data_IF_907921843248
#
_entry.id   IF_907921843248
#
_cell.length_a   1.000
_cell.length_b   1.000
_cell.length_c   1.000
_cell.angle_alpha   90.00
_cell.angle_beta   90.00
_cell.angle_gamma   90.00
#
_symmetry.space_group_name_H-M   'P 1'
#
loop_
_entity.id
_entity.type
_entity.pdbx_description
1 polymer ?
#
# COMPACT_ATOMS: atom_id res chain seq x y z
N UNK A 1 31.30 40.67 -1.67
CA UNK A 1 31.19 39.29 -2.39
C UNK A 1 30.18 38.57 -1.93
N UNK A 2 28.91 38.77 -2.01
CA UNK A 2 27.51 37.91 -1.68
C UNK A 2 26.57 37.55 -3.06
N UNK A 3 26.76 36.25 -3.24
CA UNK A 3 25.68 35.69 -4.27
C UNK A 3 26.16 33.89 -3.89
N UNK A 4 25.33 33.45 -3.77
CA UNK A 4 25.37 32.01 -3.49
C UNK A 4 24.63 31.17 -1.95
N UNK A 5 23.88 31.06 -1.50
CA UNK A 5 22.82 29.86 -1.04
C UNK A 5 21.43 30.36 -1.34
N UNK A 6 21.28 30.12 -2.46
CA UNK A 6 19.55 30.60 -2.65
C UNK A 6 19.09 29.13 -4.28
N UNK A 7 19.83 27.80 -3.66
CA UNK A 7 19.51 26.56 -4.45
C UNK A 7 19.20 25.61 -4.08
N UNK A 8 19.33 25.17 -2.80
CA UNK A 8 19.28 23.48 -2.02
C UNK A 8 17.67 23.62 -0.91
N UNK A 9 17.11 24.40 -1.01
CA UNK A 9 15.89 24.51 0.42
C UNK A 9 14.37 24.22 -0.61
N UNK A 10 14.76 25.39 -2.01
CA UNK A 10 13.22 24.86 -2.60
C UNK A 10 13.41 23.63 -3.76
N UNK A 11 14.53 22.84 -3.79
CA UNK A 11 14.70 21.66 -3.96
C UNK A 11 13.95 20.21 -3.37
N UNK A 12 14.16 20.43 -1.86
CA UNK A 12 13.72 19.46 -0.91
C UNK A 12 12.17 19.78 -0.91
N UNK A 13 11.34 21.01 -0.52
CA UNK A 13 10.46 20.72 -0.75
C UNK A 13 9.58 20.37 -1.32
N UNK A 14 10.36 20.39 -3.06
CA UNK A 14 10.01 20.24 -4.22
C UNK A 14 9.75 17.99 -3.99
N UNK A 15 10.39 18.03 -3.64
CA UNK A 15 10.88 16.51 -3.38
C UNK A 15 10.05 15.66 -3.00
N UNK A 16 8.97 16.42 -1.72
CA UNK A 16 7.96 15.31 -0.81
C UNK A 16 6.95 16.12 -1.59
N UNK A 17 6.54 17.26 -1.76
CA UNK A 17 4.89 17.54 -2.49
C UNK A 17 5.29 16.72 -3.65
N UNK A 18 5.98 16.19 -4.67
CA UNK A 18 5.77 15.14 -6.05
C UNK A 18 5.42 13.99 -5.67
N UNK A 19 5.67 13.36 -4.04
CA UNK A 19 5.68 12.19 -4.26
C UNK A 19 4.24 11.53 -3.85
N UNK A 20 3.46 13.01 -3.38
CA UNK A 20 1.96 12.42 -2.88
C UNK A 20 1.20 12.46 -4.00
N UNK A 21 1.73 13.96 -4.91
CA UNK A 21 0.75 14.17 -6.29
C UNK A 21 0.90 12.88 -7.25
N UNK A 22 1.77 12.43 -7.33
CA UNK A 22 2.29 11.14 -8.13
C UNK A 22 1.66 10.10 -7.91
N UNK A 23 1.61 9.11 -7.38
CA UNK A 23 0.45 8.40 -6.60
C UNK A 23 -1.08 7.87 -7.18
N UNK A 24 -1.65 9.37 -6.92
CA UNK A 24 -3.25 9.94 -7.57
C UNK A 24 -3.41 10.00 -8.95
N UNK A 25 -2.29 10.79 -9.40
CA UNK A 25 -1.99 10.92 -10.82
C UNK A 25 -2.02 9.35 -11.75
N UNK A 26 -1.33 8.50 -10.73
CA UNK A 26 -1.47 7.33 -11.33
C UNK A 26 -2.51 5.94 -11.12
N UNK A 27 -3.28 6.38 -9.99
CA UNK A 27 -4.56 5.68 -10.09
C UNK A 27 -5.47 5.31 -10.95
N UNK A 28 -5.65 4.06 -11.38
CA UNK A 28 -6.54 3.42 -12.48
C UNK A 28 -7.63 2.79 -12.12
N UNK A 29 -7.84 1.78 -10.86
CA UNK A 29 -9.03 1.67 -10.58
C UNK A 29 -8.71 1.16 -8.58
N UNK A 30 -9.86 1.65 -8.10
CA UNK A 30 -10.13 1.54 -6.45
C UNK A 30 -11.41 1.21 -6.31
N UNK A 31 -11.58 0.11 -5.34
CA UNK A 31 -12.71 -0.91 -5.52
C UNK A 31 -12.36 -1.23 -3.53
N UNK A 32 -13.07 -0.42 -2.93
CA UNK A 32 -13.53 -0.03 -1.61
C UNK A 32 -13.84 -1.31 -1.08
N UNK A 33 -15.09 -2.01 -1.78
CA UNK A 33 -16.14 -2.94 -1.25
C UNK A 33 -16.83 -2.76 -0.60
N UNK A 34 -16.97 -1.72 -0.49
CA UNK A 34 -18.05 -1.08 0.87
C UNK A 34 -19.33 -1.06 -0.28
N UNK A 35 -20.17 -2.46 -0.25
CA UNK A 35 -21.22 -2.83 -0.77
C UNK A 35 -21.68 -3.22 -1.90
N UNK A 36 -20.44 -2.98 -2.89
CA UNK A 36 -20.76 -3.41 -4.39
C UNK A 36 -18.92 -3.78 -4.54
N UNK A 37 -18.97 -4.09 -6.06
CA UNK A 37 -17.51 -3.90 -6.58
C UNK A 37 -17.21 -2.56 -7.46
N UNK A 38 -17.93 -1.66 -7.59
CA UNK A 38 -17.73 -0.40 -8.30
C UNK A 38 -16.59 0.29 -7.77
N UNK A 39 -15.56 0.40 -9.42
CA UNK A 39 -14.81 1.14 -9.06
C UNK A 39 -14.68 3.15 -8.49
N UNK A 40 -13.95 3.16 -7.32
CA UNK A 40 -14.40 4.28 -7.14
C UNK A 40 -14.58 5.36 -7.64
N UNK A 41 -12.97 5.18 -8.46
CA UNK A 41 -12.16 6.09 -9.10
C UNK A 41 -12.39 6.37 -10.08
N UNK A 42 -12.79 5.21 -11.54
CA UNK A 42 -12.90 5.53 -12.66
C UNK A 42 -14.27 4.82 -12.99
N UNK A 43 -14.72 4.43 -14.44
CA UNK A 43 -15.53 3.51 -15.11
C UNK A 43 -15.41 1.74 -14.72
N UNK A 44 -14.27 1.67 -13.92
CA UNK A 44 -14.09 -0.18 -14.25
C UNK A 44 -14.87 -0.75 -13.44
N UNK A 45 -15.75 -0.65 -13.34
CA UNK A 45 -16.76 -1.46 -12.20
C UNK A 45 -16.55 -3.51 -12.60
N UNK A 46 -16.20 -3.72 -11.38
CA UNK A 46 -16.45 -4.96 -11.28
C UNK A 46 -17.75 -5.88 -11.03
N UNK A 47 -17.80 -6.89 -12.21
CA UNK A 47 -19.08 -7.81 -12.02
C UNK A 47 -18.85 -9.14 -11.27
N UNK A 48 -19.49 -8.88 -10.16
CA UNK A 48 -19.38 -9.88 -8.89
C UNK A 48 -19.56 -11.31 -9.75
N UNK A 49 -19.30 -12.40 -9.54
CA UNK A 49 -19.77 -13.63 -9.72
C UNK A 49 -19.52 -14.92 -8.65
N UNK A 50 -20.93 -15.02 -7.76
CA UNK A 50 -20.56 -15.46 -6.32
C UNK A 50 -20.04 -15.15 -4.94
N UNK A 51 -18.95 -14.39 -5.48
CA UNK A 51 -18.55 -13.39 -4.13
C UNK A 51 -19.67 -12.66 -3.53
N UNK A 52 -19.81 -12.80 -2.16
CA UNK A 52 -20.38 -12.43 -1.30
C UNK A 52 -19.96 -11.33 -0.31
N UNK A 53 -20.34 -10.18 0.25
CA UNK A 53 -19.87 -9.43 0.91
C UNK A 53 -20.18 -10.08 2.34
N UNK A 54 -19.22 -9.54 3.11
CA UNK A 54 -18.39 -9.88 4.45
C UNK A 54 -17.99 -8.63 5.19
N UNK A 55 -17.18 -9.31 6.32
CA UNK A 55 -16.81 -7.59 7.45
C UNK A 55 -14.80 -7.43 7.04
N UNK A 56 -15.13 -6.24 7.06
CA UNK A 56 -13.91 -5.44 6.37
C UNK A 56 -13.10 -6.06 7.89
N UNK A 57 -11.75 -5.49 7.73
CA UNK A 57 -10.46 -5.40 8.42
C UNK A 57 -11.05 -4.35 9.89
N UNK A 58 -11.70 -3.75 10.03
CA UNK A 58 -12.32 -2.76 10.93
C UNK A 58 -13.40 -2.90 11.63
N UNK A 59 -14.05 -4.35 11.05
CA UNK A 59 -15.11 -4.72 11.49
C UNK A 59 -16.58 -4.06 11.43
N UNK A 60 -16.36 -3.41 10.36
CA UNK A 60 -17.49 -2.57 9.19
C UNK A 60 -18.26 -3.88 8.62
N UNK A 61 -19.57 -4.39 8.62
CA UNK A 61 -20.06 -4.99 7.53
C UNK A 61 -20.42 -4.67 6.23
N UNK A 62 -20.29 -5.52 5.26
CA UNK A 62 -20.62 -5.61 3.86
C UNK A 62 -19.52 -4.91 3.18
N UNK A 63 -18.37 -4.53 3.60
CA UNK A 63 -17.19 -3.68 3.40
C UNK A 63 -15.86 -4.28 2.84
N UNK A 64 -16.14 -6.33 2.51
CA UNK A 64 -15.48 -6.61 1.71
C UNK A 64 -15.50 -7.65 0.89
N UNK A 65 -15.06 -8.46 0.17
CA UNK A 65 -15.73 -9.76 -0.43
C UNK A 65 -15.20 -11.28 0.31
N UNK A 66 -16.08 -12.07 0.66
CA UNK A 66 -16.04 -13.11 0.66
C UNK A 66 -15.44 -14.00 -0.78
N UNK A 67 -14.63 -14.64 -0.87
CA UNK A 67 -14.35 -15.78 -1.86
C UNK A 67 -14.35 -17.42 -0.95
N UNK A 68 -15.06 -18.58 -1.87
CA UNK A 68 -15.30 -19.89 -1.49
C UNK A 68 -14.75 -21.03 -1.99
N UNK A 69 -13.94 -20.52 -3.31
CA UNK A 69 -13.41 -21.37 -4.57
C UNK A 69 -14.21 -21.39 -5.39
N UNK A 70 -15.46 -20.68 -5.75
CA UNK A 70 -16.49 -20.86 -6.29
C UNK A 70 -16.45 -19.50 -7.54
N UNK A 71 -15.65 -18.12 -6.17
CA UNK A 71 -16.14 -16.97 -6.59
C UNK A 71 -15.28 -16.10 -7.03
N UNK A 72 -15.63 -15.06 -8.06
CA UNK A 72 -14.36 -14.15 -8.32
C UNK A 72 -15.21 -12.77 -8.78
N UNK A 73 -14.61 -11.89 -9.11
CA UNK A 73 -14.98 -10.49 -9.68
C UNK A 73 -14.33 -9.96 -11.45
N UNK A 74 -15.16 -10.37 -12.45
CA UNK A 74 -14.39 -9.60 -13.12
C UNK A 74 -14.43 -8.18 -13.91
N UNK A 75 -13.01 -7.67 -14.38
CA UNK A 75 -13.15 -6.38 -14.61
C UNK A 75 -12.58 -5.84 -15.79
N UNK A 76 -13.36 -5.28 -16.25
CA UNK A 76 -12.73 -4.80 -17.76
C UNK A 76 -10.99 -4.29 -17.70
N UNK A 77 -10.61 -5.31 -18.68
CA UNK A 77 -9.03 -5.43 -18.87
C UNK A 77 -8.34 -4.39 -19.17
N UNK A 78 -8.71 -3.75 -20.35
CA UNK A 78 -8.12 -2.78 -20.92
C UNK A 78 -7.30 -1.33 -19.90
N UNK A 79 -7.93 -1.42 -19.43
CA UNK A 79 -7.30 -0.36 -17.83
C UNK A 79 -5.40 -0.39 -17.51
N UNK A 80 -5.57 -1.97 -17.32
CA UNK A 80 -4.56 -2.51 -16.73
C UNK A 80 -3.13 -2.59 -17.84
N UNK A 81 -2.91 -2.12 -19.12
CA UNK A 81 -2.38 -2.55 -19.91
C UNK A 81 -0.76 -1.41 -19.56
N UNK A 82 -0.54 -0.94 -18.68
CA UNK A 82 0.76 -0.49 -18.69
C UNK A 82 1.76 -0.83 -18.22
N UNK A 83 3.11 -0.36 -18.73
CA UNK A 83 4.45 -1.42 -18.77
C UNK A 83 5.31 -1.12 -17.22
N UNK A 84 4.40 -0.57 -16.35
CA UNK A 84 4.53 -0.42 -14.80
C UNK A 84 3.71 -0.33 -14.25
N UNK A 85 3.35 -0.54 -13.38
CA UNK A 85 2.04 -0.97 -12.18
C UNK A 85 2.11 -1.30 -11.11
N UNK A 86 1.37 -1.03 -10.23
CA UNK A 86 1.37 -0.87 -9.07
C UNK A 86 -0.33 -1.64 -8.54
N UNK A 87 0.28 -2.87 -8.11
CA UNK A 87 -1.46 -3.33 -7.71
C UNK A 87 -1.43 -3.28 -5.84
N UNK A 88 -2.50 -2.52 -5.29
CA UNK A 88 -2.56 -3.05 -4.00
C UNK A 88 -3.98 -3.72 -3.56
N UNK A 89 -3.70 -4.56 -2.60
CA UNK A 89 -4.98 -5.40 -2.11
C UNK A 89 -4.68 -5.35 -0.70
N UNK A 90 -6.06 -5.60 0.50
CA UNK A 90 -5.85 -6.01 1.93
C UNK A 90 -6.68 -7.82 1.44
N UNK A 91 -5.40 -8.57 2.00
CA UNK A 91 -6.35 -9.92 2.22
C UNK A 91 -6.40 -10.84 3.14
N UNK A 92 -7.73 -11.46 3.69
CA UNK A 92 -7.47 -12.90 4.80
C UNK A 92 -7.82 -13.84 4.12
N UNK A 93 -6.63 -14.45 4.21
CA UNK A 93 -6.85 -16.29 3.68
C UNK A 93 -7.33 -17.21 5.03
N UNK A 94 -9.00 -17.95 4.13
CA UNK A 94 -9.87 -18.25 5.02
C UNK A 94 -8.77 -20.21 5.49
N UNK A 95 -8.14 -20.51 4.03
CA UNK A 95 -7.15 -21.86 4.33
C UNK A 95 -5.98 -21.46 3.45
N UNK A 96 -4.71 -22.53 3.44
CA UNK A 96 -3.95 -21.91 2.47
C UNK A 96 -4.60 -23.16 0.99
N UNK A 97 -3.93 -23.29 0.27
CA UNK A 97 -4.08 -24.06 -1.15
C UNK A 97 -3.93 -24.91 -0.70
N UNK A 98 -3.79 -26.17 -1.89
CA UNK A 98 -3.41 -27.54 -1.85
C UNK A 98 -1.87 -27.50 -2.19
N UNK A 99 -1.46 -28.77 -2.24
CA UNK A 99 -0.39 -28.42 -2.44
C UNK A 99 -0.01 -28.82 -4.01
N UNK A 100 0.84 -28.47 -5.08
CA UNK A 100 0.62 -28.10 -6.45
C UNK A 100 -0.62 -27.12 -6.66
N UNK A 101 -0.86 -26.32 -5.86
CA UNK A 101 -2.36 -25.07 -5.78
C UNK A 101 -2.09 -23.70 -5.58
N UNK A 102 -2.12 -22.67 -5.94
CA UNK A 102 -2.84 -21.57 -5.55
C UNK A 102 -3.28 -20.69 -5.55
N UNK A 103 -4.03 -19.77 -4.73
CA UNK A 103 -4.85 -18.82 -4.56
C UNK A 103 -4.99 -17.42 -5.45
N UNK A 104 -5.41 -17.21 -6.47
CA UNK A 104 -5.26 -15.97 -7.02
C UNK A 104 -5.77 -14.85 -6.21
N UNK A 105 -5.28 -13.80 -5.90
CA UNK A 105 -6.25 -12.86 -5.83
C UNK A 105 -6.15 -11.68 -6.65
N UNK A 106 -5.13 -11.49 -7.81
CA UNK A 106 -5.91 -10.81 -8.80
C UNK A 106 -5.20 -11.79 -9.79
N UNK A 107 -5.64 -11.57 -10.81
CA UNK A 107 -5.05 -12.03 -12.37
C UNK A 107 -5.39 -10.76 -13.70
N UNK A 108 -4.18 -11.10 -14.39
CA UNK A 108 -4.24 -10.12 -15.58
C UNK A 108 -3.95 -10.72 -16.65
N UNK A 109 -3.91 -10.98 -17.88
CA UNK A 109 -3.76 -11.52 -19.42
C UNK A 109 -4.23 -13.91 -19.12
N UNK A 110 -4.34 -13.61 -20.23
CA UNK A 110 -4.55 -15.07 -21.17
C UNK A 110 -3.90 -15.05 -22.33
N UNK A 111 -3.27 -16.53 -22.65
CA UNK A 111 -3.48 -17.83 -22.14
C UNK A 111 -2.64 -17.82 -21.08
N UNK A 112 -1.27 -16.78 -21.21
CA UNK A 112 -0.13 -16.75 -19.99
C UNK A 112 0.45 -16.02 -19.37
N UNK A 113 -0.06 -16.17 -18.07
CA UNK A 113 0.19 -15.34 -17.37
C UNK A 113 0.92 -14.19 -16.91
N UNK A 114 0.27 -12.76 -17.69
CA UNK A 114 1.39 -11.58 -18.00
C UNK A 114 1.50 -10.82 -16.34
N UNK A 115 0.59 -11.23 -15.18
CA UNK A 115 0.53 -10.80 -14.65
C UNK A 115 -0.07 -11.51 -13.56
N UNK A 116 0.02 -12.04 -12.16
CA UNK A 116 -0.15 -12.98 -11.22
C UNK A 116 0.31 -12.27 -9.47
N UNK A 117 -0.92 -11.85 -9.32
CA UNK A 117 -0.56 -12.13 -7.02
C UNK A 117 -1.41 -12.89 -6.76
N UNK A 118 -0.73 -14.08 -6.17
CA UNK A 118 -0.98 -15.06 -5.78
C UNK A 118 -0.25 -15.32 -4.03
N UNK A 119 -0.91 -16.60 -3.73
CA UNK A 119 -0.63 -17.20 -2.06
C UNK A 119 -0.62 -18.37 -2.64
N UNK A 120 0.58 -19.52 -2.40
CA UNK A 120 1.15 -20.94 -3.09
C UNK A 120 1.79 -21.75 -1.94
N UNK A 121 1.85 -22.78 -2.37
CA UNK A 121 2.78 -23.87 -1.63
C UNK A 121 4.59 -23.52 -2.17
N UNK A 122 5.21 -23.21 -1.33
CA UNK A 122 6.85 -23.59 -2.07
C UNK A 122 7.86 -23.72 -0.75
N UNK A 123 8.38 -24.59 -1.35
CA UNK A 123 9.84 -24.69 -0.09
C UNK A 123 9.38 -25.28 1.49
N UNK A 124 8.14 -26.22 1.17
CA UNK A 124 7.62 -26.90 2.54
C UNK A 124 6.78 -25.46 3.47
N UNK A 125 6.72 -24.49 2.96
CA UNK A 125 5.84 -23.21 3.11
C UNK A 125 4.94 -22.74 2.62
N UNK A 126 3.94 -21.97 2.45
CA UNK A 126 2.78 -20.75 1.65
C UNK A 126 3.77 -20.02 1.73
N UNK A 127 4.09 -19.30 0.52
CA UNK A 127 4.30 -17.86 0.48
C UNK A 127 3.46 -16.69 -0.01
N UNK A 128 3.96 -15.90 -0.62
CA UNK A 128 2.76 -14.55 -1.07
C UNK A 128 4.12 -14.75 -2.50
N UNK A 129 3.13 -14.34 -3.83
CA UNK A 129 4.09 -14.37 -4.98
C UNK A 129 3.34 -13.34 -6.14
N UNK A 130 4.01 -12.91 -6.47
CA UNK A 130 4.14 -11.69 -8.03
C UNK A 130 4.89 -11.96 -8.84
N UNK A 131 3.85 -13.05 -9.98
CA UNK A 131 4.76 -13.22 -11.02
C UNK A 131 4.37 -12.04 -12.33
N UNK A 132 5.35 -12.35 -13.14
CA UNK A 132 5.01 -11.54 -14.47
C UNK A 132 6.18 -12.01 -15.85
N UNK A 133 5.50 -12.48 -16.83
CA UNK A 133 5.93 -13.69 -17.65
C UNK A 133 6.47 -12.55 -18.73
N UNK A 134 6.60 -11.71 -18.65
CA UNK A 134 7.92 -11.42 -20.02
C UNK A 134 9.17 -11.22 -19.72
N UNK A 135 9.12 -11.08 -18.18
CA UNK A 135 10.45 -10.72 -17.66
C UNK A 135 11.12 -11.80 -16.35
N UNK A 136 11.71 -12.93 -16.70
CA UNK A 136 12.42 -13.92 -15.93
C UNK A 136 11.99 -14.35 -14.88
N UNK A 137 10.81 -13.97 -14.56
CA UNK A 137 10.43 -14.86 -13.27
C UNK A 137 9.12 -13.55 -12.23
N UNK A 138 9.52 -14.05 -11.02
CA UNK A 138 8.52 -14.13 -10.25
C UNK A 138 9.20 -13.36 -9.09
N UNK A 139 8.48 -12.50 -8.10
CA UNK A 139 8.99 -12.15 -6.66
C UNK A 139 8.42 -13.01 -5.75
N UNK A 140 9.40 -13.77 -4.66
CA UNK A 140 8.46 -14.85 -3.95
C UNK A 140 8.72 -13.74 -2.27
N UNK A 141 8.33 -14.20 -1.94
CA UNK A 141 8.10 -13.61 -0.47
C UNK A 141 8.76 -14.84 0.68
N UNK A 142 9.74 -14.73 1.93
CA UNK A 142 9.84 -15.65 2.48
C UNK A 142 9.47 -15.52 3.61
N UNK A 143 8.39 -14.98 4.09
CA UNK A 143 8.49 -14.45 5.40
C UNK A 143 6.30 -15.42 5.54
N UNK A 144 6.27 -15.69 6.98
CA UNK A 144 5.37 -16.39 7.20
C UNK A 144 4.13 -16.10 6.91
N UNK A 145 3.31 -17.10 5.87
CA UNK A 145 1.98 -16.23 6.18
C UNK A 145 0.90 -16.84 7.06
N UNK A 146 0.75 -16.03 7.11
CA UNK A 146 -1.01 -16.66 8.49
C UNK A 146 -2.59 -16.39 7.59
N UNK A 147 -3.25 -17.52 8.05
CA UNK A 147 -4.69 -17.49 7.88
C UNK A 147 -5.17 -16.98 8.62
N UNK A 148 -6.73 -16.26 8.69
CA UNK A 148 -6.78 -15.49 9.08
C UNK A 148 -7.02 -14.38 10.04
N UNK A 149 -5.36 -13.36 9.31
CA UNK A 149 -5.10 -12.07 9.29
C UNK A 149 -5.02 -11.84 8.03
N UNK A 150 -5.43 -10.19 8.59
CA UNK A 150 -5.50 -9.53 7.28
C UNK A 150 -4.32 -8.89 6.96
N UNK A 151 -3.84 -8.97 5.67
CA UNK A 151 -2.47 -8.81 5.49
C UNK A 151 -2.80 -7.68 4.24
N UNK A 152 -1.82 -6.61 4.59
CA UNK A 152 -1.59 -5.54 3.05
C UNK A 152 -0.42 -6.23 2.21
N UNK A 153 -0.75 -6.61 0.89
CA UNK A 153 0.08 -6.72 0.12
C UNK A 153 0.03 -5.56 -1.16
N UNK A 154 1.49 -5.37 -1.37
CA UNK A 154 1.66 -4.54 -2.93
C UNK A 154 2.60 -5.13 -3.15
N UNK A 155 2.28 -5.02 -4.54
CA UNK A 155 3.20 -5.64 -5.53
C UNK A 155 3.55 -4.90 -6.55
N UNK A 156 4.79 -4.19 -7.05
CA UNK A 156 5.38 -3.71 -7.61
C UNK A 156 6.17 -4.64 -8.99
N UNK A 157 5.48 -3.31 -10.26
CA UNK A 157 6.51 -4.00 -12.05
C UNK A 157 6.73 -2.52 -11.77
N UNK A 158 8.22 -2.73 -11.69
CA UNK A 158 9.20 -1.12 -12.33
C UNK A 158 9.74 -1.87 -13.47
N UNK A 159 10.72 -0.74 -13.95
CA UNK A 159 10.91 -1.30 -15.48
C UNK A 159 12.10 -2.04 -15.05
N UNK A 160 12.75 -2.25 -14.37
CA UNK A 160 13.61 -3.14 -14.16
C UNK A 160 13.82 -4.15 -12.86
N UNK A 161 12.96 -3.53 -11.95
CA UNK A 161 12.63 -5.02 -10.92
C UNK A 161 11.12 -5.30 -10.69
N UNK A 162 11.05 -6.47 -9.99
CA UNK A 162 9.82 -6.60 -9.58
C UNK A 162 10.50 -6.65 -7.82
N UNK A 163 8.77 -5.83 -7.11
CA UNK A 163 9.00 -5.41 -5.93
C UNK A 163 8.06 -5.83 -5.45
N UNK A 164 7.91 -6.69 -3.49
CA UNK A 164 6.74 -6.84 -3.24
C UNK A 164 7.07 -6.36 -1.37
N UNK A 165 5.82 -5.97 -0.64
CA UNK A 165 5.23 -5.08 -0.01
C UNK A 165 4.48 -6.32 1.10
N UNK A 166 4.35 -6.26 2.21
CA UNK A 166 3.63 -6.92 3.36
C UNK A 166 3.56 -5.81 4.13
N UNK A 167 2.25 -5.24 4.60
CA UNK A 167 2.17 -4.93 5.89
C UNK A 167 2.92 -3.50 5.86
N UNK A 168 2.96 -3.01 4.30
CA UNK A 168 3.63 -1.55 4.51
C UNK A 168 4.90 -1.28 4.15
N UNK A 169 5.79 -2.85 4.28
CA UNK A 169 7.27 -2.90 4.47
C UNK A 169 7.85 -3.52 3.24
N UNK A 170 8.79 -3.49 2.33
CA UNK A 170 9.58 -4.09 1.41
C UNK A 170 10.11 -5.40 2.19
N UNK A 171 9.41 -6.30 1.50
CA UNK A 171 9.58 -8.28 1.70
C UNK A 171 10.34 -8.84 0.83
N UNK A 172 10.66 -7.92 -0.52
CA UNK A 172 11.49 -8.84 -1.11
C UNK A 172 11.69 -7.76 -3.10
N UNK A 173 12.53 -8.01 -3.64
CA UNK A 173 13.22 -7.49 -4.70
C UNK A 173 13.69 -8.67 -5.71
N UNK A 174 13.45 -8.48 -6.93
CA UNK A 174 13.80 -8.74 -7.64
C UNK A 174 14.49 -8.11 -8.94
N UNK A 175 15.32 -8.18 -9.37
CA UNK A 175 15.89 -7.67 -10.63
C UNK A 175 15.47 -8.62 -11.68
N UNK A 176 15.07 -7.60 -13.05
CA UNK A 176 14.50 -8.07 -14.27
C UNK A 176 15.17 -7.08 -15.30
N UNK A 177 15.29 -7.87 -16.21
CA UNK A 177 16.28 -7.45 -17.58
C UNK A 177 14.95 -6.78 -18.25
N UNK A 178 14.61 -5.38 -18.58
CA UNK A 178 14.51 -4.74 -19.38
C UNK A 178 13.80 -4.94 -20.80
N UNK A 179 14.11 -6.44 -21.21
CA UNK A 179 14.38 -6.50 -22.69
C UNK A 179 13.17 -7.12 -23.04
N UNK A 180 11.91 -6.49 -22.82
CA UNK A 180 10.64 -6.29 -23.62
C UNK A 180 9.70 -5.40 -23.54
N UNK A 181 8.34 -5.00 -23.85
CA UNK A 181 7.70 -4.58 -23.45
C UNK A 181 6.78 -4.80 -23.16
N UNK A 182 5.31 -4.64 -22.32
CA UNK A 182 4.43 -5.77 -22.21
C UNK A 182 4.01 -6.19 -23.30
N UNK A 183 4.09 -7.10 -24.18
CA UNK A 183 3.55 -7.60 -25.30
C UNK A 183 1.65 -8.35 -24.76
N UNK A 184 0.96 -7.67 -25.00
CA UNK A 184 -0.39 -8.30 -24.34
C UNK A 184 -0.88 -9.36 -26.06
N UNK A 185 -0.23 -9.78 -26.28
CA UNK A 185 -0.84 -10.25 -27.79
C UNK A 185 -2.06 -11.28 -27.45
N UNK A 186 -2.97 -11.21 -27.10
CA UNK A 186 -4.18 -12.28 -26.22
C UNK A 186 -5.15 -11.54 -26.10
N UNK A 187 -6.20 -12.18 -25.69
CA UNK A 187 -7.80 -11.28 -25.05
C UNK A 187 -7.33 -11.02 -23.78
N UNK A 188 -7.13 -10.30 -23.83
CA UNK A 188 -6.90 -9.45 -22.05
C UNK A 188 -8.30 -9.59 -21.40
N UNK A 189 -8.16 -10.65 -20.22
CA UNK A 189 -9.21 -10.81 -18.88
C UNK A 189 -8.06 -10.33 -17.80
N UNK A 190 -9.27 -9.31 -17.05
CA UNK A 190 -8.46 -9.13 -15.56
C UNK A 190 -9.28 -9.62 -14.21
N UNK A 191 -9.18 -10.61 -13.38
CA UNK A 191 -10.29 -10.62 -12.29
C UNK A 191 -9.30 -10.59 -11.04
N UNK A 192 -10.59 -10.56 -9.97
CA UNK A 192 -10.05 -10.74 -8.64
C UNK A 192 -10.79 -12.08 -8.25
N UNK A 193 -9.94 -12.80 -7.38
CA UNK A 193 -9.95 -13.87 -6.73
C UNK A 193 -10.10 -15.04 -8.03
N UNK A 194 -9.60 -15.12 -8.96
CA UNK A 194 -9.61 -16.58 -10.03
C UNK A 194 -8.34 -15.93 -10.94
N UNK A 195 -7.91 -17.26 -11.43
CA UNK A 195 -7.25 -16.95 -13.04
C UNK A 195 -7.97 -17.82 -13.90
N UNK A 196 -8.26 -17.01 -15.15
CA UNK A 196 -8.33 -17.91 -16.22
C UNK A 196 -7.48 -18.24 -17.20
N UNK A 197 -7.66 -19.02 -17.79
CA UNK A 197 -5.94 -19.71 -18.03
C UNK A 197 -6.94 -20.14 -20.03
N UNK A 198 -6.75 -19.93 -20.91
CA UNK A 198 -7.52 -21.04 -22.14
C UNK A 198 -8.43 -21.30 -22.00
N UNK A 199 -9.53 -20.62 -21.58
CA UNK A 199 -11.16 -20.89 -21.16
C UNK A 199 -11.36 -21.52 -20.07
N UNK A 200 -10.08 -21.94 -19.12
CA UNK A 200 -10.58 -22.49 -18.08
C UNK A 200 -10.35 -21.39 -16.81
N UNK A 201 -11.15 -21.72 -15.88
CA UNK A 201 -10.92 -20.92 -14.53
C UNK A 201 -10.33 -21.91 -13.11
N UNK A 202 -9.46 -21.23 -13.03
CA UNK A 202 -8.17 -22.11 -12.09
C UNK A 202 -7.89 -21.12 -10.54
N UNK A 203 -7.17 -21.92 -10.04
CA UNK A 203 -6.53 -21.24 -8.40
C UNK A 203 -7.46 -20.43 -8.18
N UNK A 204 -8.64 -20.19 -7.38
CA UNK A 204 -9.93 -19.68 -7.22
C UNK A 204 -9.01 -19.64 -5.78
N UNK A 205 -9.61 -18.05 -5.24
CA UNK A 205 -9.55 -17.96 -4.13
C UNK A 205 -10.27 -17.59 -2.79
N UNK A 206 -9.69 -18.63 -1.59
CA UNK A 206 -10.53 -18.67 -0.15
C UNK A 206 -10.39 -17.62 0.69
N UNK A 207 -11.03 -17.04 0.97
CA UNK A 207 -10.71 -15.79 1.90
C UNK A 207 -11.14 -14.80 1.30
N UNK A 208 -10.95 -13.41 2.22
CA UNK A 208 -11.46 -12.45 1.97
C UNK A 208 -10.69 -11.32 1.15
N UNK A 209 -10.98 -10.45 0.73
CA UNK A 209 -9.94 -9.65 -0.10
C UNK A 209 -10.62 -7.95 0.02
N UNK A 210 -10.44 -7.13 0.08
CA UNK A 210 -10.67 -5.74 0.97
C UNK A 210 -9.66 -4.65 -0.10
N UNK A 211 -10.18 -3.22 -0.47
CA UNK A 211 -9.46 -2.20 -0.19
C UNK A 211 -8.35 -2.37 -1.74
N UNK A 212 -9.02 -3.17 -2.74
CA UNK A 212 -7.91 -3.58 -4.02
C UNK A 212 -7.48 -1.89 -4.55
N UNK A 213 -6.43 -1.70 -5.18
CA UNK A 213 -5.97 -0.93 -5.79
C UNK A 213 -4.98 -0.91 -7.09
N UNK A 214 -5.40 -0.22 -7.81
CA UNK A 214 -4.38 -0.72 -9.32
C UNK A 214 -3.88 0.65 -9.76
N UNK A 215 -2.71 0.72 -9.59
CA UNK A 215 -1.77 1.99 -10.61
C UNK A 215 -1.20 1.72 -11.28
N UNK A 216 -1.21 2.81 -12.37
CA UNK A 216 0.32 3.01 -13.71
C UNK A 216 0.95 3.41 -13.43
N UNK A 217 1.61 3.01 -12.59
CA UNK A 217 3.35 3.56 -12.28
C UNK A 217 3.81 2.50 -11.10
N UNK A 218 4.71 2.83 -10.68
CA UNK A 218 5.87 2.45 -9.31
C UNK A 218 5.24 3.43 -8.69
N UNK A 219 4.80 3.09 -7.62
CA UNK A 219 4.83 3.62 -5.63
C UNK A 219 6.12 3.57 -5.43
N UNK A 220 6.65 4.70 -4.56
CA UNK A 220 7.77 4.79 -3.71
C UNK A 220 7.30 4.13 -2.41
N UNK A 221 8.23 3.75 -1.41
CA UNK A 221 8.32 3.49 -0.08
C UNK A 221 7.17 3.94 0.89
N UNK A 222 7.19 5.31 0.82
CA UNK A 222 6.58 6.36 1.15
C UNK A 222 5.25 6.23 0.90
N UNK A 223 4.79 6.08 -0.24
CA UNK A 223 3.39 5.96 -0.91
C UNK A 223 3.04 4.64 -0.49
N UNK A 224 3.94 3.06 -0.51
CA UNK A 224 3.45 1.82 0.19
C UNK A 224 2.78 2.21 1.51
N UNK A 225 3.28 2.86 2.84
CA UNK A 225 3.40 2.57 4.04
C UNK A 225 2.14 3.57 4.07
N UNK A 226 1.52 4.74 3.27
CA UNK A 226 0.38 5.63 2.89
C UNK A 226 -0.74 4.54 2.82
N UNK A 227 -0.77 3.51 1.87
CA UNK A 227 -1.87 2.91 1.13
C UNK A 227 -1.53 1.61 2.44
N UNK A 228 -0.77 1.34 2.88
CA UNK A 228 -1.13 0.40 3.98
C UNK A 228 -1.81 1.39 5.12
N UNK A 229 -1.35 2.09 5.69
CA UNK A 229 -2.48 3.22 6.59
C UNK A 229 -3.80 3.51 6.36
N UNK A 230 -4.27 3.81 5.05
CA UNK A 230 -5.28 4.04 4.16
C UNK A 230 -6.56 3.03 4.96
N UNK A 231 -7.78 3.69 5.04
CA UNK A 231 -8.86 3.61 5.52
C UNK A 231 -9.95 3.23 5.12
N UNK A 232 -9.79 4.19 3.53
CA UNK A 232 -10.41 4.61 2.17
C UNK A 232 -9.53 4.30 1.22
N UNK A 233 -10.64 4.28 -0.13
CA UNK A 233 -10.40 4.18 -1.19
C UNK A 233 -10.71 5.22 -1.83
N UNK A 234 -10.42 6.70 -1.37
CA UNK A 234 -10.40 7.85 -1.45
C UNK A 234 -9.21 8.21 -2.87
N UNK A 235 -10.02 8.85 -3.72
CA UNK A 235 -9.68 9.25 -5.36
C UNK A 235 -9.15 10.67 -5.38
N UNK A 236 -9.31 11.45 -4.22
CA UNK A 236 -9.05 12.84 -4.26
C UNK A 236 -7.66 12.67 -3.23
N UNK A 237 -6.69 12.78 -3.97
CA UNK A 237 -5.42 13.60 -3.68
C UNK A 237 -5.43 15.07 -4.16
N UNK A 238 -6.65 15.52 -4.39
CA UNK A 238 -7.05 16.73 -4.15
C UNK A 238 -6.24 17.66 -3.39
N UNK A 239 -5.20 18.63 -3.74
CA UNK A 239 -4.63 19.46 -2.36
C UNK A 239 -5.42 20.22 -1.68
N UNK A 240 -6.53 19.43 -0.77
CA UNK A 240 -6.75 19.68 0.60
C UNK A 240 -5.46 19.49 0.86
N UNK A 241 -4.20 20.70 1.33
CA UNK A 241 -3.51 20.90 2.04
C UNK A 241 -3.96 19.49 3.34
N UNK A 242 -2.99 18.49 2.88
CA UNK A 242 -2.92 17.16 4.17
C UNK A 242 -2.39 17.93 4.78
N UNK A 243 -3.23 18.63 5.86
CA UNK A 243 -1.82 19.35 6.90
C UNK A 243 -1.42 18.08 7.47
N UNK A 244 0.07 17.31 7.04
CA UNK A 244 0.79 16.45 7.33
C UNK A 244 0.23 15.86 8.68
N UNK A 245 -0.37 14.57 8.56
CA UNK A 245 -1.01 13.98 9.73
C UNK A 245 -0.31 14.39 10.85
N UNK A 246 -0.35 15.23 11.91
CA UNK A 246 0.40 15.44 12.92
C UNK A 246 1.18 13.99 13.48
N UNK A 247 2.38 13.35 13.84
CA UNK A 247 3.50 12.65 14.16
C UNK A 247 2.76 12.49 16.09
N UNK A 248 2.05 11.51 15.72
CA UNK A 248 1.30 11.52 17.09
C UNK A 248 2.29 10.59 18.45
N UNK A 249 2.18 10.72 19.57
CA UNK A 249 2.91 10.40 20.76
C UNK A 249 2.11 9.17 20.29
N UNK A 250 2.83 7.64 20.63
CA UNK A 250 2.69 6.75 21.05
C UNK A 250 2.85 6.09 22.59
N UNK A 251 3.35 6.54 23.45
CA UNK A 251 3.82 6.65 24.58
C UNK A 251 4.13 7.63 25.59
N UNK A 252 4.38 7.46 27.02
CA UNK A 252 5.44 8.67 27.71
C UNK A 252 6.53 8.53 27.63
N UNK A 253 7.58 9.48 26.94
CA UNK A 253 8.77 9.53 27.23
C UNK A 253 9.66 10.55 26.58
N UNK A 254 10.81 11.01 26.55
CA UNK A 254 11.89 12.22 25.54
C UNK A 254 11.36 12.20 24.25
N UNK A 255 11.38 13.46 24.80
CA UNK A 255 11.11 14.24 22.84
C UNK A 255 12.21 13.82 21.60
N UNK A 256 13.18 13.21 22.44
CA UNK A 256 14.41 12.81 20.90
C UNK A 256 14.53 11.01 21.18
N UNK A 257 13.80 10.56 21.73
CA UNK A 257 13.20 8.88 21.63
C UNK A 257 12.52 8.94 20.27
N UNK A 258 13.07 8.17 19.34
CA UNK A 258 12.08 8.14 18.47
C UNK A 258 11.26 6.75 18.19
N UNK A 259 10.92 6.46 19.15
CA UNK A 259 10.13 5.14 19.65
C UNK A 259 9.18 5.89 20.45
N UNK A 260 9.24 7.32 20.77
CA UNK A 260 7.55 8.06 21.58
C UNK A 260 7.26 8.31 20.11
N UNK A 261 7.38 8.30 19.29
CA UNK A 261 6.68 9.41 17.69
C UNK A 261 6.12 8.42 16.87
N UNK A 262 4.74 8.45 16.16
CA UNK A 262 3.83 7.36 15.19
C UNK A 262 5.13 7.06 14.43
N UNK A 263 6.09 8.18 14.13
CA UNK A 263 6.80 7.84 12.57
C UNK A 263 8.66 6.82 12.85
N UNK A 264 8.50 6.76 13.54
CA UNK A 264 9.55 5.95 14.39
C UNK A 264 10.90 7.00 13.94
N UNK A 265 10.72 8.28 14.69
CA UNK A 265 11.84 9.40 14.15
C UNK A 265 11.44 10.55 15.00
N UNK A 266 12.81 11.88 15.33
CA UNK A 266 12.31 12.26 15.93
C UNK A 266 11.76 13.96 15.17
N UNK A 267 10.68 14.41 16.05
CA UNK A 267 9.91 15.38 14.88
C UNK A 267 11.07 16.94 14.55
N UNK A 268 10.59 17.41 13.24
CA UNK A 268 11.84 18.12 13.15
C UNK A 268 11.02 19.96 12.84
N UNK A 269 11.50 20.89 12.61
CA UNK A 269 10.68 22.13 12.44
C UNK A 269 9.87 22.10 11.41
N UNK A 270 9.88 20.81 10.72
CA UNK A 270 8.60 21.15 9.67
C UNK A 270 7.72 20.49 10.03
N UNK A 271 7.33 19.30 11.09
CA UNK A 271 6.17 18.33 11.53
C UNK A 271 5.44 19.14 12.25
N UNK A 272 4.34 18.53 11.90
CA UNK A 272 2.87 18.47 13.05
C UNK A 272 3.40 17.99 13.80
N UNK A 273 3.01 17.99 15.20
CA UNK A 273 2.99 16.98 16.17
C UNK A 273 1.77 16.87 17.17
N UNK A 274 0.79 15.77 18.17
CA UNK A 274 0.02 15.70 18.40
C UNK A 274 0.10 14.69 19.89
N UNK A 275 0.37 15.58 20.81
CA UNK A 275 0.79 15.45 21.70
C UNK A 275 -0.69 14.76 22.66
N UNK A 276 -0.20 12.95 22.66
CA UNK A 276 -1.50 12.38 23.06
C UNK A 276 -0.99 11.62 24.67
N UNK A 277 0.25 11.48 24.70
CA UNK A 277 0.85 11.37 26.32
C UNK A 277 1.94 12.15 26.80
N UNK A 278 2.43 12.03 28.03
CA UNK A 278 3.19 12.98 28.43
C UNK A 278 4.82 12.71 27.70
N UNK A 279 4.93 13.96 26.95
CA UNK A 279 6.51 13.98 26.22
C UNK A 279 7.61 14.84 27.31
N UNK A 280 8.94 14.50 27.38
CA UNK A 280 9.98 15.49 27.90
C UNK A 280 10.55 16.03 27.10
N UNK A 281 11.18 17.53 26.86
CA UNK A 281 11.75 17.80 26.12
C UNK A 281 13.17 17.87 27.44
N UNK A 282 14.29 17.12 26.93
CA UNK A 282 14.98 16.86 27.77
C UNK A 282 16.15 17.81 28.13
N UNK A 283 16.76 18.04 28.95
CA UNK A 283 17.52 19.47 29.94
C UNK A 283 18.36 19.51 28.47
N UNK A 284 18.44 21.22 28.46
CA UNK A 284 19.57 21.87 27.60
C UNK A 284 19.03 20.93 25.95
N UNK A 285 18.26 20.58 25.68
CA UNK A 285 17.64 19.84 24.69
C UNK A 285 17.02 21.06 23.41
N UNK A 286 16.91 21.49 22.21
CA UNK A 286 16.35 22.00 21.57
C UNK A 286 15.44 20.96 20.76
N UNK A 287 13.89 20.89 21.14
CA UNK A 287 12.91 20.12 20.22
C UNK A 287 12.21 21.10 19.14
N UNK A 288 12.01 20.96 18.38
CA UNK A 288 11.68 21.44 17.13
C UNK A 288 10.32 20.75 16.57
N UNK A 289 9.43 21.51 16.01
CA UNK A 289 7.95 20.91 15.41
C UNK A 289 7.66 22.16 14.66
N UNK A 290 6.73 21.98 13.79
CA UNK A 290 6.26 22.91 13.21
C UNK A 290 5.19 23.53 13.75
N UNK A 291 4.29 22.25 14.85
CA UNK A 291 3.47 22.65 15.07
C UNK A 291 2.95 21.57 16.06
N UNK A 292 2.53 22.26 17.68
CA UNK A 292 1.95 20.82 18.79
C UNK A 292 0.93 21.11 19.20
N UNK A 293 -0.15 20.19 19.03
CA UNK A 293 -1.78 19.87 19.00
C UNK A 293 -1.65 18.93 20.97
N UNK A 294 -2.00 19.49 22.03
CA UNK A 294 -1.94 18.81 23.09
C UNK A 294 -3.68 18.31 23.24
N UNK A 295 -3.69 16.72 23.37
CA UNK A 295 -5.15 16.01 23.48
C UNK A 295 -5.10 15.97 25.09
N UNK A 296 -6.47 16.45 25.47
CA UNK A 296 -6.81 15.66 27.55
C UNK A 296 -5.98 16.53 28.04
N UNK A 297 -5.76 15.04 28.82
CA UNK A 297 -4.56 15.34 29.99
C UNK A 297 -3.08 15.12 29.62
N UNK A 298 -2.65 14.99 28.66
CA UNK A 298 -1.26 14.83 27.88
C UNK A 298 -0.61 16.60 27.99
N UNK A 299 0.63 16.28 28.17
CA UNK A 299 2.19 17.67 28.21
C UNK A 299 2.91 17.66 28.09
N UNK A 300 3.18 18.75 27.62
CA UNK A 300 5.00 18.26 27.39
C UNK A 300 5.45 19.00 28.36
N UNK A 301 6.79 18.04 28.65
CA UNK A 301 7.53 18.94 30.21
C UNK A 301 8.79 19.30 29.73
N UNK A 302 9.46 19.99 30.82
CA UNK A 302 10.85 20.68 30.56
C UNK A 302 11.65 20.55 31.46
N UNK A 303 12.76 20.05 30.73
CA UNK A 303 14.09 19.89 31.68
C UNK A 303 14.80 20.90 31.62
N UNK A 304 15.63 21.36 32.47
CA UNK A 304 16.46 22.50 32.69
C UNK A 304 16.86 23.23 31.62
N UNK A 305 16.62 24.56 31.10
CA UNK A 305 17.21 24.80 29.67
C UNK A 305 16.69 24.04 28.73
N UNK A 306 16.00 22.80 28.83
CA UNK A 306 14.95 22.63 27.40
C UNK A 306 14.25 23.37 26.80
N UNK A 307 13.88 23.05 25.59
CA UNK A 307 13.72 24.44 24.53
C UNK A 307 12.80 23.71 23.65
N UNK A 308 11.33 24.58 23.27
CA UNK A 308 10.90 23.68 22.45
C UNK A 308 10.42 25.19 21.20
N UNK A 309 11.15 24.71 20.28
CA UNK A 309 11.22 25.88 19.09
C UNK A 309 9.83 25.68 18.08
N UNK A 310 8.86 26.64 17.66
CA UNK A 310 7.70 26.41 16.67
C UNK A 310 8.49 27.21 15.68
N UNK A 311 8.26 26.52 14.28
CA UNK A 311 8.47 27.40 13.39
C UNK A 311 7.31 28.24 12.49
N UNK A 312 7.64 29.74 12.16
CA UNK A 312 6.48 29.88 11.70
C UNK A 312 6.07 29.47 10.35
N UNK A 313 5.14 30.05 9.47
CA UNK A 313 4.57 29.32 8.28
C UNK A 313 4.83 30.63 7.21
#
# INVERSE_FOLDING_TARGET
>A
MLYRILSVTLLCLLSTVLCFGQAANQLVACYSFSGNAQDGFGPNNGTVVNATLTTDRFGKPNSAYFFNRNAYINLPAAPFTNPTYTLSAWVRLASFPAQSDAFTIFSFSEPNQCLTLTNQPVYGGNVWNFFSYNTTGSVITTQSVQTNTWTHLTAIRAENALIFYINGERAQTVAINPTAPLSYTCPLQACIGIRPTQGNLIQPFHGDIDDVRVYRGVLSDAEVRVLYQATTCQTDFTLNPITAQPFVSLRNGDWNDPAVWSCGCIPKATDAVQVRHVVRVPSSYLANALRVYINGAAQVTYGLGGQLVLSAN
#
